data_IF_588452724475
#
_entry.id   IF_588452724475
#
_cell.length_a   1.000
_cell.length_b   1.000
_cell.length_c   1.000
_cell.angle_alpha   90.00
_cell.angle_beta   90.00
_cell.angle_gamma   90.00
#
_symmetry.space_group_name_H-M   'P 1'
#
loop_
_entity.id
_entity.type
_entity.pdbx_description
1 polymer ?
#
# COMPACT_ATOMS: atom_id res chain seq x y z
N UNK A 1 0.21 11.19 -13.66
CA UNK A 1 0.44 12.82 -13.44
C UNK A 1 -0.12 12.56 -11.70
N UNK A 2 0.66 13.46 -11.58
CA UNK A 2 0.12 13.95 -9.46
C UNK A 2 -1.32 13.55 -8.88
N UNK A 3 -1.93 14.32 -10.02
CA UNK A 3 -3.59 14.17 -9.61
C UNK A 3 -4.29 12.72 -9.84
N UNK A 4 -3.48 11.55 -10.79
CA UNK A 4 -3.58 10.45 -10.73
C UNK A 4 -4.33 10.18 -9.57
N UNK A 5 -3.35 10.44 -8.46
CA UNK A 5 -3.21 9.77 -6.83
C UNK A 5 -3.89 11.21 -5.94
N UNK A 6 -3.48 12.13 -6.19
CA UNK A 6 -3.76 12.92 -4.98
C UNK A 6 -5.26 13.59 -5.55
N UNK A 7 -5.61 14.98 -4.97
CA UNK A 7 -6.75 15.37 -4.98
C UNK A 7 -6.72 16.83 -5.44
N UNK A 8 -6.53 17.34 -6.64
CA UNK A 8 -6.61 18.39 -7.50
C UNK A 8 -6.10 19.68 -6.91
N UNK A 9 -6.94 20.00 -5.69
CA UNK A 9 -7.35 21.13 -4.98
C UNK A 9 -6.33 20.80 -3.56
N UNK A 10 -6.88 20.05 -3.07
CA UNK A 10 -6.69 19.24 -1.64
C UNK A 10 -5.27 18.35 -1.84
N UNK A 11 -4.54 18.69 -1.63
CA UNK A 11 -3.30 17.39 -2.04
C UNK A 11 -2.44 16.91 -1.10
N UNK A 12 -2.91 17.40 0.25
CA UNK A 12 -3.16 16.92 1.52
C UNK A 12 -3.75 15.66 1.79
N UNK A 13 -4.61 15.38 0.40
CA UNK A 13 -5.79 14.04 0.53
C UNK A 13 -5.50 13.05 -0.96
N UNK A 14 -5.49 11.91 -1.15
CA UNK A 14 -5.46 11.03 -2.29
C UNK A 14 -7.00 11.82 -2.61
N UNK A 15 -7.31 11.02 -3.92
CA UNK A 15 -8.26 11.25 -4.50
C UNK A 15 -8.56 9.60 -5.64
N UNK A 16 -9.54 8.77 -5.29
CA UNK A 16 -10.20 7.49 -6.67
C UNK A 16 -11.06 8.39 -7.61
N UNK A 17 -10.79 7.30 -8.66
CA UNK A 17 -11.14 7.55 -10.39
C UNK A 17 -12.48 7.51 -9.38
N UNK A 18 -13.51 7.62 -8.63
CA UNK A 18 -14.80 8.18 -8.23
C UNK A 18 -15.12 9.75 -7.74
N UNK A 19 -14.07 9.98 -7.32
CA UNK A 19 -13.77 11.65 -7.03
C UNK A 19 -14.03 11.45 -5.19
N UNK A 20 -13.68 10.14 -5.00
CA UNK A 20 -13.93 9.92 -3.16
C UNK A 20 -12.33 10.65 -3.10
N UNK A 21 -12.58 11.53 -1.67
CA UNK A 21 -11.16 12.13 -1.02
C UNK A 21 -11.08 10.59 0.35
N UNK A 22 -9.75 10.58 0.16
CA UNK A 22 -9.33 9.63 0.59
C UNK A 22 -8.04 9.67 1.56
N UNK A 23 -7.51 9.52 2.82
CA UNK A 23 -6.70 9.93 4.00
C UNK A 23 -5.55 9.06 3.92
N UNK A 24 -4.84 10.13 3.97
CA UNK A 24 -3.23 9.47 3.60
C UNK A 24 -2.91 7.41 4.31
N UNK A 25 -3.72 7.94 5.73
CA UNK A 25 -3.48 6.80 6.27
C UNK A 25 -4.58 5.57 5.69
N UNK A 26 -5.02 5.61 4.67
CA UNK A 26 -6.08 4.60 4.34
C UNK A 26 -5.58 4.82 2.32
N UNK A 27 -4.20 5.15 1.74
CA UNK A 27 -3.91 4.71 0.92
C UNK A 27 -3.76 3.11 0.14
N UNK A 28 -3.68 2.51 0.61
CA UNK A 28 -4.65 0.88 0.37
C UNK A 28 -6.20 1.28 -0.50
N UNK A 29 -7.02 2.23 -0.15
CA UNK A 29 -8.08 2.34 -0.47
C UNK A 29 -8.00 2.62 -2.03
N UNK A 30 -7.20 3.82 -2.53
CA UNK A 30 -6.24 4.28 -3.75
C UNK A 30 -5.67 2.99 -4.68
N UNK A 31 -4.50 2.86 -3.79
CA UNK A 31 -4.08 1.37 -4.76
C UNK A 31 -4.56 0.18 -4.90
N UNK A 32 -5.69 -0.19 -4.27
CA UNK A 32 -6.44 -1.32 -4.31
C UNK A 32 -7.20 -1.57 -5.33
N UNK A 33 -7.88 -0.41 -6.08
CA UNK A 33 -8.56 -0.26 -7.06
C UNK A 33 -7.66 -0.53 -8.76
N UNK A 34 -6.89 -0.85 -8.81
CA UNK A 34 -6.10 -1.63 -9.74
C UNK A 34 -5.53 -2.95 -8.80
N UNK A 35 -4.69 -2.90 -8.00
CA UNK A 35 -4.27 -3.67 -7.27
C UNK A 35 -4.97 -4.82 -6.36
N UNK A 36 -6.34 -5.24 -7.07
CA UNK A 36 -7.45 -5.63 -5.62
C UNK A 36 -6.70 -6.77 -4.95
N UNK A 37 -6.15 -7.87 -5.98
CA UNK A 37 -5.87 -9.49 -5.47
C UNK A 37 -4.28 -8.71 -4.17
N UNK A 38 -3.86 -8.03 -4.58
CA UNK A 38 -2.82 -7.38 -3.28
C UNK A 38 -3.20 -7.10 -2.03
N UNK A 39 -4.38 -5.96 -2.33
CA UNK A 39 -5.20 -5.17 -1.33
C UNK A 39 -6.06 -6.28 -0.53
N UNK A 40 -6.54 -7.40 -1.08
CA UNK A 40 -7.49 -8.60 -0.57
C UNK A 40 -6.63 -9.45 0.54
N UNK A 41 -5.15 -9.80 -0.23
CA UNK A 41 -4.17 -10.38 0.76
C UNK A 41 -3.77 -9.31 1.98
N UNK A 42 -3.24 -7.68 2.09
CA UNK A 42 -3.06 -6.56 2.96
C UNK A 42 -4.31 -6.69 3.57
N UNK A 43 -5.64 -7.10 3.48
CA UNK A 43 -6.81 -6.82 4.28
C UNK A 43 -6.72 -8.38 4.91
N UNK A 44 -6.80 -9.50 4.87
CA UNK A 44 -6.20 -10.63 5.33
C UNK A 44 -5.13 -11.05 6.30
N UNK A 45 -3.77 -9.58 6.40
CA UNK A 45 -3.45 -9.40 7.36
C UNK A 45 -1.82 -10.09 6.92
N UNK A 46 -1.34 -10.61 5.74
CA UNK A 46 -0.09 -10.79 5.07
C UNK A 46 0.29 -9.57 4.30
N UNK A 47 0.17 -9.00 4.67
CA UNK A 47 0.96 -7.37 4.01
C UNK A 47 0.39 -6.01 5.19
N UNK A 48 -1.01 -5.99 5.33
CA UNK A 48 -1.71 -5.14 6.21
C UNK A 48 -1.06 -5.40 8.12
N UNK A 49 -0.02 -6.04 8.23
CA UNK A 49 0.14 -6.46 9.46
C UNK A 49 0.15 -5.26 10.83
N UNK A 50 -0.78 -5.61 12.00
CA UNK A 50 -0.62 -4.08 12.75
C UNK A 50 0.37 -4.62 13.62
N UNK A 51 0.62 -3.36 14.18
CA UNK A 51 1.75 -2.80 14.34
C UNK A 51 1.54 -2.25 16.19
N UNK A 52 0.51 -2.17 16.58
CA UNK A 52 0.51 -1.32 18.09
C UNK A 52 -0.19 -2.39 18.75
N UNK A 53 -1.70 -2.69 18.68
CA UNK A 53 -2.65 -3.13 19.21
C UNK A 53 -3.11 -4.46 19.36
N UNK A 54 -3.09 -5.66 19.56
CA UNK A 54 -4.21 -6.35 19.38
C UNK A 54 -5.44 -6.20 19.47
N UNK A 55 -6.05 -6.07 20.51
CA UNK A 55 -7.45 -5.22 20.49
C UNK A 55 -7.37 -3.87 21.21
N UNK A 56 -7.92 -2.98 20.56
CA UNK A 56 -7.88 -1.50 20.18
C UNK A 56 -7.33 -0.82 18.99
N UNK A 57 -7.07 0.08 18.61
CA UNK A 57 -7.09 1.26 17.55
C UNK A 57 -6.13 -0.03 17.00
N UNK A 58 -6.58 0.34 15.44
CA UNK A 58 -5.95 -0.47 14.36
C UNK A 58 -4.93 0.18 13.59
N UNK A 59 -3.68 0.40 14.35
CA UNK A 59 -2.07 0.82 13.64
C UNK A 59 -1.97 -0.34 12.93
N UNK A 60 -2.27 -0.26 11.40
CA UNK A 60 -1.21 -1.29 10.28
C UNK A 60 -0.53 -0.39 9.51
N UNK A 61 0.57 -1.06 8.73
CA UNK A 61 1.29 -0.91 7.85
C UNK A 61 0.48 -0.60 6.48
N UNK A 62 1.12 0.46 6.05
CA UNK A 62 0.08 1.10 4.57
C UNK A 62 0.84 0.24 3.35
N UNK A 63 0.20 0.47 2.59
CA UNK A 63 1.31 0.30 0.85
C UNK A 63 2.25 0.96 1.00
N UNK A 64 2.00 2.03 1.45
CA UNK A 64 3.37 3.40 1.29
C UNK A 64 4.41 2.99 2.28
N UNK A 65 4.10 2.26 2.99
CA UNK A 65 5.19 2.13 4.29
C UNK A 65 6.72 1.37 3.65
N UNK A 66 5.80 0.27 2.86
CA UNK A 66 7.35 -0.33 2.02
C UNK A 66 7.86 0.03 0.30
N UNK A 67 6.54 0.45 -0.15
CA UNK A 67 6.48 1.24 -1.58
C UNK A 67 6.80 2.52 -1.80
N UNK A 68 7.51 2.72 -2.51
CA UNK A 68 7.72 4.47 -2.67
C UNK A 68 6.55 4.71 -3.43
N UNK A 69 5.27 5.97 -3.10
CA UNK A 69 4.27 5.57 -3.61
C UNK A 69 4.53 6.53 -5.36
N UNK A 70 5.25 7.16 -5.02
CA UNK A 70 5.92 8.17 -6.70
C UNK A 70 6.80 6.98 -7.74
N UNK A 71 7.20 5.49 -7.07
CA UNK A 71 7.75 4.59 -7.90
C UNK A 71 7.37 3.59 -7.38
N UNK A 72 6.43 2.78 -7.23
CA UNK A 72 5.56 1.56 -6.73
C UNK A 72 6.31 0.59 -6.73
N UNK A 73 6.85 0.20 -8.10
CA UNK A 73 7.34 -0.88 -8.12
C UNK A 73 8.77 -1.35 -7.72
N UNK A 74 9.27 -2.55 -6.56
CA UNK A 74 10.24 -2.52 -6.39
C UNK A 74 11.32 -3.01 -7.33
N UNK A 75 12.61 -2.25 -7.24
CA UNK A 75 13.76 -2.69 -8.39
C UNK A 75 13.69 -4.25 -8.41
N UNK A 76 14.69 -5.24 -9.37
CA UNK A 76 14.88 -6.16 -9.73
C UNK A 76 16.58 -5.88 -9.09
N UNK A 77 16.53 -7.02 -7.85
CA UNK A 77 17.61 -6.95 -6.54
C UNK A 77 18.09 -8.65 -7.22
N UNK A 78 19.18 -8.89 -6.38
CA UNK A 78 19.51 -10.44 -6.51
C UNK A 78 18.68 -11.25 -5.23
N UNK A 79 18.22 -12.28 -4.83
CA UNK A 79 17.62 -12.61 -3.70
C UNK A 79 18.35 -12.33 -2.26
N UNK A 80 17.93 -11.75 -1.34
CA UNK A 80 18.76 -11.57 -0.38
C UNK A 80 19.31 -12.64 0.50
N UNK A 81 18.78 -14.02 0.40
CA UNK A 81 19.67 -15.34 0.59
C UNK A 81 19.53 -16.14 -0.53
N UNK A 82 20.81 -16.62 -1.36
CA UNK A 82 21.07 -17.56 -1.78
C UNK A 82 20.55 -18.99 -1.46
N UNK A 83 19.37 -19.25 -1.74
CA UNK A 83 18.86 -20.63 -1.12
C UNK A 83 19.55 -21.60 -2.29
N UNK A 84 20.74 -22.49 -1.86
CA UNK A 84 21.22 -23.85 -2.81
C UNK A 84 19.99 -24.46 -3.54
N UNK A 85 19.91 -25.18 -4.44
CA UNK A 85 19.62 -25.96 -4.73
C UNK A 85 18.88 -27.12 -3.78
N UNK A 86 17.97 -27.47 -3.79
CA UNK A 86 17.56 -28.91 -2.92
C UNK A 86 17.45 -29.89 -3.22
N UNK A 87 18.34 -30.38 -3.68
CA UNK A 87 18.79 -32.22 -4.31
C UNK A 87 17.67 -32.75 -3.91
#
# INVERSE_FOLDING_TARGET
TCIDCHHPEKRDYLEDKKGRKIDFDHSYQLCGQCHFRQKRDWLGGAHGKRVTNWAGDRVVFNCTTCHNPHSPRFEKRFPATYSVPIE
#
